data_IF_618582209765
#
_entry.id   IF_618582209765
#
_cell.length_a   1.000
_cell.length_b   1.000
_cell.length_c   1.000
_cell.angle_alpha   90.00
_cell.angle_beta   90.00
_cell.angle_gamma   90.00
#
_symmetry.space_group_name_H-M   'P 1'
#
loop_
_entity.id
_entity.type
_entity.pdbx_description
1 polymer ?
#
# COMPACT_ATOMS: atom_id res chain seq x y z
N UNK A 1 19.48 -1.04 18.24
CA UNK A 1 18.63 -1.94 18.30
C UNK A 1 17.99 -2.95 18.08
N UNK A 2 18.38 -4.30 18.57
CA UNK A 2 17.14 -5.68 18.02
C UNK A 2 15.71 -5.06 17.40
N UNK A 3 15.61 -5.71 16.28
CA UNK A 3 13.61 -4.87 15.65
C UNK A 3 13.72 -6.22 14.70
N UNK A 4 12.42 -6.56 15.49
CA UNK A 4 11.68 -8.05 14.44
C UNK A 4 10.56 -7.25 13.92
N UNK A 5 10.90 -7.17 12.14
CA UNK A 5 9.53 -6.76 11.64
C UNK A 5 9.04 -7.91 11.39
N UNK A 6 7.75 -8.31 11.23
CA UNK A 6 7.10 -9.15 11.10
C UNK A 6 5.91 -8.62 9.98
N UNK A 7 5.96 -9.65 9.04
CA UNK A 7 4.91 -9.68 7.92
C UNK A 7 4.31 -10.86 7.22
N UNK A 8 3.42 -11.80 6.58
CA UNK A 8 2.71 -12.11 6.19
C UNK A 8 2.55 -12.34 4.86
N UNK A 9 3.38 -11.17 4.11
CA UNK A 9 3.30 -10.89 2.96
C UNK A 9 4.60 -11.49 2.36
N UNK A 10 5.66 -11.91 3.50
CA UNK A 10 7.15 -12.09 2.73
C UNK A 10 7.41 -13.46 3.45
N UNK A 11 8.04 -14.58 2.54
CA UNK A 11 8.41 -14.02 1.27
C UNK A 11 7.61 -15.02 -0.06
N UNK A 12 7.29 -13.86 -1.03
CA UNK A 12 6.62 -14.40 -2.16
C UNK A 12 7.49 -14.13 -3.09
N UNK A 13 7.15 -14.77 -4.74
CA UNK A 13 7.53 -14.39 -5.69
C UNK A 13 7.38 -12.98 -6.27
N UNK A 14 5.77 -13.25 -5.97
CA UNK A 14 5.35 -11.54 -6.75
C UNK A 14 5.01 -10.85 -5.68
N UNK A 15 5.52 -10.29 -4.74
CA UNK A 15 5.43 -9.32 -4.05
C UNK A 15 4.92 -8.14 -3.93
N UNK A 16 3.74 -7.89 -2.71
CA UNK A 16 3.15 -6.69 -3.64
C UNK A 16 3.53 -5.52 -2.78
N UNK A 17 3.00 -4.03 -2.65
CA UNK A 17 3.40 -3.13 -2.18
C UNK A 17 3.95 -2.89 -0.12
N UNK A 18 3.22 -3.90 -0.02
CA UNK A 18 3.51 -3.84 1.96
C UNK A 18 4.47 -4.54 1.75
N UNK A 19 4.80 -5.96 1.07
CA UNK A 19 5.97 -6.49 1.20
C UNK A 19 7.04 -6.05 0.96
N UNK A 20 7.10 -5.21 -0.11
CA UNK A 20 8.11 -4.19 -0.43
C UNK A 20 8.23 -2.88 0.40
N UNK A 21 7.29 -2.57 0.99
CA UNK A 21 7.83 -1.26 1.78
C UNK A 21 8.02 -2.22 3.40
N UNK A 22 8.10 -3.25 4.02
CA UNK A 22 8.33 -4.01 4.86
C UNK A 22 9.60 -4.04 4.86
N UNK A 23 10.50 -4.75 3.55
CA UNK A 23 11.87 -4.96 3.31
C UNK A 23 12.55 -3.90 2.87
N UNK A 24 12.26 -2.68 2.41
CA UNK A 24 12.91 -1.50 2.49
C UNK A 24 12.83 -0.95 3.61
N UNK A 25 12.37 -0.93 4.24
CA UNK A 25 12.31 -0.63 5.97
C UNK A 25 13.17 -1.15 6.52
N UNK A 26 13.61 -2.69 6.52
CA UNK A 26 14.63 -3.09 6.81
C UNK A 26 15.57 -2.81 6.81
N UNK A 27 15.73 -2.55 5.17
CA UNK A 27 17.35 -2.24 4.63
C UNK A 27 17.15 -0.51 5.55
N UNK A 28 16.58 0.05 5.05
CA UNK A 28 17.06 1.66 5.95
C UNK A 28 17.46 1.47 7.34
N UNK A 29 16.79 0.83 8.53
CA UNK A 29 17.16 0.41 9.37
C UNK A 29 18.53 -0.47 9.55
N UNK A 30 18.86 -1.51 8.86
CA UNK A 30 20.10 -1.96 9.22
C UNK A 30 21.47 -0.90 8.66
N UNK A 31 21.08 -0.18 7.87
CA UNK A 31 22.12 1.13 7.12
C UNK A 31 22.09 2.40 8.25
N UNK A 32 20.91 2.36 8.99
CA UNK A 32 20.95 3.33 10.45
C UNK A 32 21.57 2.51 11.62
N UNK A 33 22.06 1.35 11.53
CA UNK A 33 22.95 0.78 12.71
C UNK A 33 22.38 -0.35 13.11
N UNK A 34 21.16 -0.96 12.97
CA UNK A 34 19.76 -1.51 13.78
C UNK A 34 19.97 -3.14 13.72
N UNK A 35 20.33 -3.92 14.31
CA UNK A 35 19.63 -5.26 14.12
C UNK A 35 18.57 -5.44 13.91
N UNK A 36 18.71 -6.00 12.37
CA UNK A 36 16.75 -6.37 11.81
C UNK A 36 16.55 -7.64 11.84
N UNK A 37 15.87 -8.69 12.04
CA UNK A 37 15.35 -9.81 11.71
C UNK A 37 13.65 -9.52 11.08
N UNK A 38 13.33 -10.57 9.91
CA UNK A 38 11.75 -10.28 9.81
C UNK A 38 11.29 -12.11 10.01
N UNK A 39 10.26 -11.74 10.83
CA UNK A 39 9.46 -13.08 10.66
C UNK A 39 8.07 -13.06 9.40
N UNK A 40 8.27 -14.23 8.58
CA UNK A 40 7.41 -14.30 7.56
C UNK A 40 6.90 -15.46 7.41
N UNK A 41 5.97 -15.39 6.19
CA UNK A 41 5.59 -16.97 6.41
C UNK A 41 6.44 -17.93 5.94
N UNK A 42 5.92 -19.60 6.49
CA UNK A 42 6.87 -20.51 6.27
C UNK A 42 6.49 -21.09 5.14
N UNK A 43 5.58 -20.83 4.07
CA UNK A 43 5.64 -21.47 2.99
C UNK A 43 6.71 -21.13 1.73
N UNK A 44 7.36 -20.46 2.18
CA UNK A 44 8.96 -20.51 0.82
C UNK A 44 10.07 -19.92 1.62
N UNK A 45 10.89 -20.37 0.93
CA UNK A 45 12.19 -19.51 1.58
C UNK A 45 12.54 -18.22 1.03
N UNK A 46 13.50 -17.61 1.83
CA UNK A 46 13.28 -15.74 1.31
C UNK A 46 13.89 -15.80 0.32
N UNK A 47 14.56 -16.61 -0.17
CA UNK A 47 15.29 -16.31 -1.46
C UNK A 47 14.56 -16.66 -3.31
N UNK A 48 13.42 -17.08 -3.04
CA UNK A 48 12.22 -16.30 -3.91
C UNK A 48 11.93 -15.09 -4.37
N UNK A 49 12.14 -14.42 -3.09
CA UNK A 49 12.09 -12.38 -3.35
C UNK A 49 13.52 -12.27 -4.22
N UNK A 50 14.60 -13.12 -5.23
CA UNK A 50 15.69 -12.66 -5.24
C UNK A 50 16.46 -11.55 -4.85
N UNK A 51 17.08 -10.29 -5.47
CA UNK A 51 17.64 -9.23 -5.10
C UNK A 51 16.78 -8.55 -3.75
N UNK A 52 15.56 -8.74 -4.06
CA UNK A 52 14.45 -8.04 -2.92
C UNK A 52 14.35 -8.56 -1.48
N UNK A 53 14.66 -9.89 -1.29
CA UNK A 53 14.97 -10.43 -0.15
C UNK A 53 16.16 -10.41 0.16
N UNK A 54 17.26 -9.75 -0.14
CA UNK A 54 18.33 -9.41 0.50
C UNK A 54 17.97 -7.94 1.46
N UNK A 55 17.71 -7.97 2.82
CA UNK A 55 18.17 -6.72 3.64
C UNK A 55 19.14 -6.80 4.58
N UNK A 56 19.86 -7.54 4.41
CA UNK A 56 20.77 -7.69 5.79
C UNK A 56 20.45 -7.88 7.12
N UNK A 57 19.79 -8.85 7.71
CA UNK A 57 19.59 -9.30 8.39
C UNK A 57 18.82 -10.72 8.47
N UNK A 58 18.72 -11.72 9.37
CA UNK A 58 17.94 -13.13 9.19
C UNK A 58 16.26 -12.82 8.93
N UNK A 59 16.20 -13.84 8.23
CA UNK A 59 14.81 -14.14 7.96
C UNK A 59 14.59 -15.50 8.26
N UNK A 60 13.19 -15.43 8.98
CA UNK A 60 12.62 -16.40 10.26
C UNK A 60 11.19 -16.80 9.77
N UNK A 61 11.08 -17.92 8.72
CA UNK A 61 9.89 -18.52 8.38
C UNK A 61 9.09 -19.08 9.41
N UNK A 62 7.93 -18.81 10.03
CA UNK A 62 7.56 -18.99 11.04
C UNK A 62 5.86 -19.09 11.05
N UNK A 63 5.77 -17.85 10.46
CA UNK A 63 4.33 -17.69 10.47
C UNK A 63 3.41 -18.70 9.38
N UNK A 64 3.13 -19.18 10.10
CA UNK A 64 1.88 -20.56 9.19
C UNK A 64 0.79 -19.85 8.35
N UNK A 65 0.91 -19.18 7.23
CA UNK A 65 0.27 -19.35 6.10
C UNK A 65 -0.90 -19.90 5.82
N UNK A 66 -0.63 -21.49 6.65
CA UNK A 66 -1.49 -22.26 6.39
C UNK A 66 -3.22 -22.59 6.52
N UNK A 67 -3.07 -21.08 7.18
CA UNK A 67 -4.50 -20.67 7.14
C UNK A 67 -4.88 -20.44 5.08
N UNK A 68 -4.75 -21.77 4.75
CA UNK A 68 -5.22 -21.51 3.51
C UNK A 68 -6.34 -21.30 3.22
N UNK A 69 -6.26 -19.98 2.41
CA UNK A 69 -7.58 -19.07 2.22
C UNK A 69 -7.42 -17.56 2.87
N UNK A 70 -6.56 -17.52 3.88
CA UNK A 70 -5.98 -16.32 4.14
C UNK A 70 -5.52 -15.27 3.51
N UNK A 71 -4.57 -15.68 2.33
CA UNK A 71 -4.36 -15.16 1.14
C UNK A 71 -5.08 -14.65 0.04
N UNK A 72 -6.22 -15.61 -0.18
CA UNK A 72 -7.34 -15.43 -0.51
C UNK A 72 -8.03 -13.93 -0.18
N UNK A 73 -7.59 -13.17 -0.26
CA UNK A 73 -8.36 -11.69 0.22
C UNK A 73 -9.63 -11.77 0.71
N UNK A 74 -10.63 -12.90 -0.24
CA UNK A 74 -11.77 -12.91 0.42
C UNK A 74 -12.09 -13.66 1.63
N UNK A 75 -10.98 -15.09 1.49
CA UNK A 75 -11.63 -15.68 2.51
C UNK A 75 -11.27 -15.61 4.33
N UNK A 76 -10.47 -15.20 4.22
CA UNK A 76 -9.51 -14.53 5.72
C UNK A 76 -10.25 -13.52 6.26
N UNK A 77 -10.99 -12.63 5.08
CA UNK A 77 -11.49 -11.52 5.20
C UNK A 77 -13.39 -11.29 5.28
N UNK A 78 -14.10 -12.51 4.84
CA UNK A 78 -15.25 -12.70 4.80
C UNK A 78 -15.55 -13.82 5.75
N UNK A 79 -14.65 -14.36 6.56
CA UNK A 79 -14.90 -15.79 7.41
C UNK A 79 -14.57 -14.76 9.29
N UNK A 80 -15.30 -14.13 9.75
CA UNK A 80 -14.99 -13.57 10.70
C UNK A 80 -14.80 -14.21 11.98
N UNK A 81 -15.55 -15.19 12.06
CA UNK A 81 -15.61 -16.23 13.33
C UNK A 81 -13.65 -16.58 13.08
N UNK A 82 -12.88 -16.55 11.93
CA UNK A 82 -11.53 -17.06 11.66
C UNK A 82 -10.80 -16.36 12.18
N UNK A 83 -10.87 -14.67 11.93
CA UNK A 83 -10.10 -13.64 12.69
C UNK A 83 -9.41 -13.40 13.74
N UNK A 84 -9.71 -13.64 14.60
CA UNK A 84 -9.23 -13.78 16.44
C UNK A 84 -8.51 -15.31 16.47
N UNK A 85 -9.06 -16.25 15.85
CA UNK A 85 -8.57 -17.43 15.81
C UNK A 85 -6.40 -17.27 15.02
N UNK A 86 -6.63 -16.73 14.12
CA UNK A 86 -5.56 -16.46 13.17
C UNK A 86 -4.36 -14.99 14.25
N UNK A 87 -5.10 -13.81 14.41
CA UNK A 87 -4.67 -13.06 15.26
C UNK A 87 -4.28 -13.20 16.67
N UNK A 88 -4.97 -14.69 17.62
CA UNK A 88 -4.11 -15.15 18.44
C UNK A 88 -2.97 -16.19 18.14
N UNK A 89 -3.07 -16.93 17.12
CA UNK A 89 -2.40 -17.55 16.50
C UNK A 89 -0.77 -16.64 16.12
N UNK A 90 -1.05 -15.75 15.57
CA UNK A 90 0.24 -14.81 15.38
C UNK A 90 0.86 -14.21 16.26
N UNK A 91 0.20 -13.43 16.94
CA UNK A 91 0.21 -13.59 18.62
C UNK A 91 1.23 -13.89 19.44
N UNK A 92 0.56 -15.56 19.46
CA UNK A 92 1.67 -16.53 20.05
C UNK A 92 2.75 -16.56 19.22
N UNK A 93 3.29 -16.93 18.34
CA UNK A 93 4.02 -16.68 17.33
C UNK A 93 5.11 -15.37 17.90
N UNK A 94 4.78 -14.18 17.76
CA UNK A 94 5.30 -12.91 17.87
C UNK A 94 5.91 -12.99 19.55
N UNK A 95 5.16 -13.66 20.65
CA UNK A 95 5.59 -13.77 21.63
C UNK A 95 6.50 -14.25 22.23
N UNK A 96 6.92 -15.59 21.13
CA UNK A 96 7.82 -16.58 21.22
C UNK A 96 9.52 -16.00 21.08
N UNK A 97 9.12 -15.11 20.44
CA UNK A 97 10.53 -14.16 19.90
C UNK A 97 10.49 -12.84 20.63
N UNK A 98 9.38 -12.13 21.21
CA UNK A 98 9.53 -10.86 21.41
C UNK A 98 10.57 -10.71 22.77
N UNK A 99 10.89 -11.70 23.44
CA UNK A 99 12.07 -11.46 24.50
C UNK A 99 13.59 -11.11 24.03
N UNK A 100 13.61 -11.18 22.73
CA UNK A 100 14.96 -11.40 21.48
C UNK A 100 14.80 -9.90 21.54
N UNK A 101 14.44 -9.08 21.27
CA UNK A 101 13.99 -8.07 20.29
C UNK A 101 13.61 -6.54 21.67
N UNK A 102 14.18 -5.27 20.96
CA UNK A 102 13.78 -4.26 21.86
C UNK A 102 12.31 -3.80 21.23
N UNK A 103 11.89 -3.65 20.16
CA UNK A 103 10.75 -3.91 19.32
C UNK A 103 10.15 -4.62 18.37
N UNK A 104 8.81 -5.06 18.24
CA UNK A 104 8.37 -5.64 17.37
C UNK A 104 7.39 -4.71 16.20
N UNK A 105 7.48 -4.86 15.25
CA UNK A 105 6.58 -4.14 13.98
C UNK A 105 6.48 -4.93 13.04
N UNK A 106 5.37 -5.00 13.18
CA UNK A 106 4.29 -5.52 12.56
C UNK A 106 3.38 -4.65 11.60
N UNK A 107 3.56 -5.42 10.01
CA UNK A 107 3.20 -5.14 8.37
C UNK A 107 2.53 -6.22 8.12
N UNK A 108 0.93 -5.88 8.29
CA UNK A 108 -0.01 -6.99 7.36
C UNK A 108 -1.36 -6.67 7.78
N UNK A 109 -1.98 -7.87 6.99
CA UNK A 109 -3.75 -7.66 7.03
C UNK A 109 -4.36 -7.68 8.57
N UNK A 110 -3.88 -8.04 10.11
CA UNK A 110 -4.52 -8.70 10.82
C UNK A 110 -4.41 -7.30 11.61
N UNK A 111 -5.47 -6.44 11.76
CA UNK A 111 -5.31 -5.23 12.69
C UNK A 111 -5.04 -5.37 14.27
N UNK A 112 -6.14 -6.49 14.38
CA UNK A 112 -6.59 -7.46 15.62
C UNK A 112 -5.50 -8.04 16.64
N UNK A 113 -4.27 -8.62 16.14
CA UNK A 113 -2.95 -9.09 16.64
C UNK A 113 -2.98 -8.77 17.72
N UNK A 114 -2.43 -7.13 17.90
CA UNK A 114 -1.82 -6.43 19.37
C UNK A 114 -3.18 -6.95 20.05
N UNK A 115 -4.34 -7.39 20.24
CA UNK A 115 -5.60 -7.62 21.18
C UNK A 115 -4.79 -8.63 21.85
N UNK A 116 -4.10 -9.17 21.71
CA UNK A 116 -3.58 -10.95 21.73
C UNK A 116 -1.95 -10.70 22.23
N UNK A 117 -1.81 -9.52 22.56
CA UNK A 117 -0.05 -9.31 23.35
C UNK A 117 -0.13 -8.75 24.70
N UNK A 118 0.33 -8.96 25.31
CA UNK A 118 0.60 -7.86 26.75
C UNK A 118 1.21 -6.39 26.72
N UNK A 119 0.53 -5.77 27.41
CA UNK A 119 0.66 -4.05 26.78
C UNK A 119 2.07 -3.78 27.34
N UNK A 120 2.96 -4.52 28.11
CA UNK A 120 4.84 -4.35 28.06
C UNK A 120 5.35 -4.59 27.17
N UNK A 121 4.47 -5.05 26.05
CA UNK A 121 5.55 -5.73 24.80
C UNK A 121 5.59 -4.24 24.09
N UNK A 122 6.73 -4.16 23.50
CA UNK A 122 7.07 -2.79 22.84
C UNK A 122 6.63 -3.10 21.02
N UNK A 123 5.28 -3.01 21.34
CA UNK A 123 4.96 -3.64 19.48
C UNK A 123 4.60 -2.71 18.85
N UNK A 124 4.44 -2.15 17.63
CA UNK A 124 4.11 -0.95 16.76
C UNK A 124 3.62 -2.09 15.40
N UNK A 125 2.46 -1.52 15.19
CA UNK A 125 1.80 -1.51 13.48
C UNK A 125 1.50 -1.02 12.61
N UNK A 126 1.97 -1.16 11.58
CA UNK A 126 1.83 -0.11 10.38
C UNK A 126 0.71 -0.56 9.47
N UNK A 127 -0.32 0.30 9.72
CA UNK A 127 -1.85 0.10 8.39
C UNK A 127 -1.91 0.44 7.16
N UNK A 128 -2.02 -0.24 6.41
CA UNK A 128 -1.38 -0.16 4.89
C UNK A 128 -2.47 0.11 4.34
N UNK A 129 -3.99 -0.34 4.67
CA UNK A 129 -5.08 -0.93 3.91
C UNK A 129 -6.14 -0.15 5.32
N UNK A 130 -7.11 -0.69 4.68
CA UNK A 130 -8.38 0.01 5.14
C UNK A 130 -9.20 -0.93 6.41
N UNK A 131 -8.26 -1.87 6.27
CA UNK A 131 -8.55 -3.23 6.98
C UNK A 131 -9.04 -2.98 8.75
N UNK A 132 -8.57 -1.55 9.22
CA UNK A 132 -8.94 -1.27 10.41
C UNK A 132 -10.44 -1.51 10.78
N UNK A 133 -10.86 -0.94 9.99
CA UNK A 133 -12.60 -0.52 9.68
C UNK A 133 -13.61 -1.29 8.76
N UNK A 134 -13.11 -1.66 7.95
CA UNK A 134 -13.49 -2.09 6.59
C UNK A 134 -12.95 -3.47 6.76
N UNK A 135 -13.63 -5.13 6.50
CA UNK A 135 -13.65 -6.36 6.05
C UNK A 135 -13.01 -6.23 4.52
N UNK A 136 -13.32 -5.85 3.75
CA UNK A 136 -12.60 -5.95 2.40
C UNK A 136 -11.25 -5.32 2.40
N UNK A 137 -11.14 -4.52 3.34
CA UNK A 137 -9.53 -3.60 3.03
C UNK A 137 -9.74 -2.24 2.06
N UNK A 138 -10.60 -2.24 1.37
CA UNK A 138 -10.52 -1.72 0.25
C UNK A 138 -11.85 -0.25 0.67
N UNK A 139 -12.81 -0.25 1.01
CA UNK A 139 -14.24 0.98 1.78
C UNK A 139 -14.29 1.07 -0.03
N UNK A 140 -14.49 -0.26 -1.29
CA UNK A 140 -15.12 -0.08 -2.52
C UNK A 140 -15.72 -0.78 -2.68
N UNK A 141 -16.99 -0.74 -2.96
CA UNK A 141 -18.19 -1.70 -3.47
C UNK A 141 -18.78 -1.32 -4.83
N UNK A 142 -19.31 -2.26 -5.03
CA UNK A 142 -20.33 -1.81 -6.29
C UNK A 142 -19.82 -0.68 -7.29
N UNK A 143 -18.24 -0.58 -7.78
CA UNK A 143 -17.53 -0.01 -8.77
C UNK A 143 -17.43 1.90 -7.68
N UNK A 144 -17.93 1.47 -6.77
CA UNK A 144 -18.05 3.34 -5.89
C UNK A 144 -17.25 3.20 -4.59
N UNK A 145 -16.87 4.02 -4.10
CA UNK A 145 -16.26 4.26 -2.62
C UNK A 145 -17.32 4.34 -1.47
N UNK A 146 -17.37 3.32 -0.89
CA UNK A 146 -18.34 2.91 0.05
C UNK A 146 -18.63 3.56 1.39
N UNK A 147 -19.36 4.56 1.90
CA UNK A 147 -18.84 5.20 3.15
C UNK A 147 -19.51 4.84 4.67
N UNK A 148 -20.17 3.02 4.26
CA UNK A 148 -21.21 3.10 4.90
C UNK A 148 -20.40 2.41 6.21
N UNK A 149 -20.76 3.10 7.54
CA UNK A 149 -20.32 2.51 8.88
C UNK A 149 -21.05 2.01 9.49
N UNK A 150 -22.18 1.63 9.29
CA UNK A 150 -23.66 0.63 9.66
C UNK A 150 -23.06 -0.70 9.77
N UNK A 151 -22.97 -1.20 11.11
CA UNK A 151 -22.45 -3.06 10.81
C UNK A 151 -23.53 -4.10 10.15
N UNK A 152 -24.74 -3.74 9.79
CA UNK A 152 -25.50 -4.07 8.94
C UNK A 152 -25.38 -4.48 7.65
N UNK A 153 -24.93 -3.02 7.91
CA UNK A 153 -24.67 -2.44 5.89
C UNK A 153 -23.48 -3.65 5.61
N UNK A 154 -22.42 -3.50 6.52
CA UNK A 154 -20.93 -4.29 6.39
C UNK A 154 -20.93 -5.63 6.28
N UNK A 155 -22.02 -6.25 7.13
CA UNK A 155 -22.50 -7.28 7.41
C UNK A 155 -22.91 -8.01 5.82
N UNK A 156 -23.58 -7.00 5.01
CA UNK A 156 -23.96 -7.52 3.79
C UNK A 156 -22.91 -7.98 2.59
N UNK A 157 -21.67 -7.45 3.03
CA UNK A 157 -20.32 -7.51 2.15
C UNK A 157 -19.75 -8.97 2.79
N UNK A 158 -19.97 -9.36 3.95
CA UNK A 158 -19.22 -10.61 4.37
C UNK A 158 -20.48 -11.74 3.71
N UNK A 159 -21.52 -11.82 3.58
CA UNK A 159 -22.71 -12.65 2.92
C UNK A 159 -23.36 -12.23 2.32
N UNK A 160 -23.90 -11.69 1.19
CA UNK A 160 -24.53 -11.03 0.56
C UNK A 160 -25.76 -11.88 0.38
N UNK A 161 -26.49 -13.05 0.94
CA UNK A 161 -27.48 -13.96 0.74
C UNK A 161 -27.70 -14.34 2.00
N UNK A 162 -27.66 -13.75 3.44
CA UNK A 162 -27.73 -14.44 4.35
C UNK A 162 -29.22 -14.82 5.03
N UNK A 163 -29.99 -15.83 5.49
CA UNK A 163 -30.65 -15.95 6.40
C UNK A 163 -31.13 -15.31 7.50
N UNK A 164 -31.83 -14.57 8.01
CA UNK A 164 -32.15 -13.98 9.16
C UNK A 164 -30.74 -14.40 10.40
N UNK A 165 -30.42 -15.27 10.85
CA UNK A 165 -29.59 -15.84 11.73
C UNK A 165 -28.29 -15.37 11.31
N UNK A 166 -27.78 -15.79 10.36
CA UNK A 166 -26.71 -15.45 9.51
C UNK A 166 -26.13 -14.36 9.92
N UNK A 167 -27.15 -13.34 9.43
CA UNK A 167 -27.32 -11.64 9.53
C UNK A 167 -26.80 -11.55 10.47
N UNK A 168 -27.70 -11.87 11.42
CA UNK A 168 -27.43 -11.00 12.88
C UNK A 168 -26.05 -11.38 13.63
N UNK A 169 -25.59 -12.47 13.34
CA UNK A 169 -24.20 -13.54 13.19
C UNK A 169 -23.30 -12.44 12.90
N UNK A 170 -23.13 -12.08 11.53
CA UNK A 170 -22.36 -11.52 10.62
C UNK A 170 -22.05 -10.04 11.10
N UNK A 171 -23.50 -9.48 11.68
CA UNK A 171 -23.52 -7.88 12.23
C UNK A 171 -22.80 -7.62 13.86
N UNK A 172 -23.08 -8.99 14.21
CA UNK A 172 -22.49 -8.56 15.65
C UNK A 172 -20.65 -8.99 15.42
N UNK A 173 -20.48 -10.14 14.23
CA UNK A 173 -19.20 -9.95 14.23
C UNK A 173 -18.44 -8.89 13.90
N UNK A 174 -18.97 -8.00 13.19
CA UNK A 174 -18.64 -6.74 12.64
C UNK A 174 -18.57 -6.14 13.83
N UNK A 175 -19.54 -6.02 14.74
CA UNK A 175 -19.29 -4.81 15.85
C UNK A 175 -18.20 -5.05 16.85
N UNK A 176 -18.18 -6.92 17.11
CA UNK A 176 -17.19 -7.39 17.53
C UNK A 176 -15.34 -7.27 17.03
N UNK A 177 -15.51 -7.21 16.05
CA UNK A 177 -14.10 -6.36 15.67
C UNK A 177 -13.26 -5.52 15.05
N UNK A 178 -14.64 -4.46 15.09
CA UNK A 178 -14.24 -3.28 15.08
C UNK A 178 -13.92 -2.65 16.84
N UNK A 179 -14.32 -3.41 17.96
CA UNK A 179 -14.09 -3.23 18.93
C UNK A 179 -12.75 -4.09 19.19
N UNK A 180 -12.33 -5.16 18.78
CA UNK A 180 -11.03 -5.47 19.32
C UNK A 180 -9.65 -4.74 18.60
N UNK A 181 -10.24 -4.33 17.35
CA UNK A 181 -9.26 -3.46 16.64
C UNK A 181 -9.02 -2.30 17.20
N UNK A 182 -10.15 -1.36 17.24
CA UNK A 182 -10.11 -0.48 18.49
C UNK A 182 -9.28 -0.38 20.29
N UNK A 183 -9.39 -1.63 20.80
CA UNK A 183 -9.00 -1.88 21.89
C UNK A 183 -7.01 -2.37 21.47
N UNK A 184 -6.43 -2.88 20.30
CA UNK A 184 -5.55 -2.69 19.62
C UNK A 184 -4.64 -1.84 19.62
N UNK A 185 -5.33 -1.01 18.92
CA UNK A 185 -4.97 0.14 18.80
C UNK A 185 -4.87 1.25 19.76
N UNK A 186 -5.74 1.01 21.06
CA UNK A 186 -5.41 1.94 22.22
C UNK A 186 -4.11 1.22 23.27
N UNK A 187 -3.93 -0.27 23.00
CA UNK A 187 -3.00 -1.05 23.66
C UNK A 187 -1.69 -0.42 23.40
N UNK A 188 -1.29 -0.41 21.79
CA UNK A 188 -0.24 -0.39 21.17
C UNK A 188 0.08 0.73 20.32
N UNK A 189 1.15 0.59 20.01
CA UNK A 189 0.92 2.26 18.82
C UNK A 189 0.99 1.40 17.76
N UNK A 190 0.19 2.35 16.93
CA UNK A 190 -0.07 2.57 15.27
C UNK A 190 0.36 3.06 14.66
N UNK A 191 0.77 3.43 13.48
CA UNK A 191 1.10 3.81 12.19
C UNK A 191 0.13 3.58 11.24
N UNK A 192 -0.49 4.58 10.70
CA UNK A 192 -1.17 4.99 9.33
C UNK A 192 -0.51 5.27 8.23
N UNK A 193 -0.43 4.85 7.17
CA UNK A 193 0.40 5.43 5.91
C UNK A 193 -0.78 6.56 5.22
N UNK A 194 -1.58 6.72 5.69
CA UNK A 194 -1.92 8.23 5.51
C UNK A 194 -2.66 8.93 6.70
N UNK A 195 -3.41 10.01 6.78
CA UNK A 195 -4.32 10.57 7.63
C UNK A 195 -5.91 10.08 6.81
N UNK A 196 -5.90 9.68 5.89
CA UNK A 196 -7.15 9.10 5.40
C UNK A 196 -7.52 7.76 6.24
N UNK A 197 -6.17 6.96 6.35
CA UNK A 197 -6.61 5.69 7.08
C UNK A 197 -7.12 6.22 8.53
N UNK A 198 -6.82 6.84 8.81
CA UNK A 198 -6.53 7.20 10.33
C UNK A 198 -8.16 8.31 10.90
N UNK A 199 -8.55 8.63 10.00
CA UNK A 199 -9.63 9.71 9.86
C UNK A 199 -10.99 8.54 9.56
N UNK A 200 -10.69 6.86 8.44
CA UNK A 200 -11.74 6.76 8.39
C UNK A 200 -12.02 5.38 9.96
N UNK A 201 -10.78 5.53 10.27
CA UNK A 201 -10.87 4.41 11.17
C UNK A 201 -11.65 5.16 12.46
N UNK A 202 -11.64 6.42 12.94
CA UNK A 202 -11.99 7.20 13.95
C UNK A 202 -13.60 7.43 13.48
N UNK A 203 -14.20 6.89 11.92
CA UNK A 203 -15.56 7.38 11.66
C UNK A 203 -16.34 6.13 12.75
N UNK A 204 -15.43 5.53 12.72
CA UNK A 204 -16.07 3.71 12.90
C UNK A 204 -16.00 3.83 14.74
N UNK A 205 -14.77 3.94 14.75
CA UNK A 205 -14.27 3.72 16.42
C UNK A 205 -14.67 5.29 17.13
N UNK A 206 -14.90 6.42 16.81
CA UNK A 206 -14.75 7.27 17.26
C UNK A 206 -13.86 8.46 17.61
N UNK A 207 -13.86 9.68 17.81
CA UNK A 207 -12.46 10.55 18.03
C UNK A 207 -11.88 9.97 19.30
N UNK A 208 -10.17 9.67 18.43
CA UNK A 208 -9.33 8.97 19.35
C UNK A 208 -8.32 9.25 19.04
N UNK A 209 -6.81 9.75 19.89
CA UNK A 209 -5.43 9.26 19.40
C UNK A 209 -5.48 7.96 18.44
N UNK A 210 -5.73 7.93 17.45
CA UNK A 210 -5.86 6.01 17.32
C UNK A 210 -4.40 6.01 16.25
N UNK A 211 -3.33 6.93 16.24
CA UNK A 211 -1.56 6.09 16.19
C UNK A 211 -1.44 7.86 15.31
N UNK A 212 -0.08 7.77 14.85
CA UNK A 212 0.86 8.02 14.28
C UNK A 212 0.78 8.44 12.71
N UNK A 213 0.81 9.31 11.66
CA UNK A 213 0.90 9.27 10.47
C UNK A 213 2.28 9.19 9.76
N UNK A 214 3.07 8.39 9.14
CA UNK A 214 4.06 7.77 8.31
C UNK A 214 3.54 7.70 7.29
N UNK A 215 3.66 8.18 6.44
CA UNK A 215 3.22 8.22 4.53
C UNK A 215 4.27 6.71 4.35
N UNK A 216 3.70 6.46 3.21
CA UNK A 216 5.00 5.28 2.40
C UNK A 216 5.84 6.37 2.27
N UNK A 217 6.77 5.55 1.68
CA UNK A 217 7.97 5.69 1.27
C UNK A 217 8.97 5.06 -0.14
N UNK A 218 9.70 5.56 -0.73
CA UNK A 218 10.56 5.44 -1.47
C UNK A 218 11.80 4.62 -1.22
N UNK A 219 12.40 3.94 -2.21
CA UNK A 219 14.02 3.09 -1.80
C UNK A 219 14.53 4.60 -3.03
N UNK A 220 15.22 5.46 -2.26
CA UNK A 220 16.07 6.37 -3.05
C UNK A 220 17.12 6.35 -4.15
N UNK A 221 18.08 5.28 -3.19
CA UNK A 221 18.95 4.84 -4.03
C UNK A 221 18.74 4.16 -5.30
N UNK A 222 17.43 2.82 -5.03
CA UNK A 222 17.05 2.56 -6.22
C UNK A 222 16.93 3.22 -7.48
N UNK A 223 16.25 4.31 -7.21
CA UNK A 223 15.84 5.44 -8.07
C UNK A 223 16.54 6.38 -8.49
N UNK A 224 17.35 7.09 -7.57
CA UNK A 224 18.55 7.84 -8.10
C UNK A 224 19.54 6.64 -9.62
N UNK A 225 19.52 5.41 -8.86
CA UNK A 225 20.10 4.13 -10.43
C UNK A 225 19.23 4.23 -11.43
N UNK A 226 18.46 4.07 -11.75
CA UNK A 226 17.61 4.00 -12.99
C UNK A 226 17.11 5.16 -13.61
N UNK A 227 17.14 6.56 -12.89
CA UNK A 227 17.18 7.64 -13.62
C UNK A 227 18.87 7.92 -13.78
N UNK A 228 19.34 7.71 -13.36
CA UNK A 228 20.96 8.02 -13.96
C UNK A 228 21.17 7.13 -15.23
N UNK A 229 20.77 5.99 -15.47
CA UNK A 229 20.71 4.55 -16.19
C UNK A 229 19.78 5.24 -17.06
N UNK A 230 18.18 5.75 -17.27
CA UNK A 230 17.70 6.61 -18.07
C UNK A 230 18.41 7.84 -18.54
N UNK A 231 18.96 8.26 -17.98
CA UNK A 231 19.46 10.01 -18.87
C UNK A 231 20.31 9.12 -19.95
N UNK A 232 21.14 7.90 -19.61
CA UNK A 232 22.24 8.20 -20.86
C UNK A 232 21.56 7.19 -22.11
N UNK A 233 20.29 7.34 -22.27
CA UNK A 233 19.35 6.70 -23.29
C UNK A 233 18.93 7.90 -23.93
N UNK A 234 18.85 7.95 -25.50
CA UNK A 234 18.15 8.88 -26.42
C UNK A 234 16.85 9.23 -25.81
N UNK A 235 16.51 10.50 -25.78
CA UNK A 235 14.98 10.94 -25.65
C UNK A 235 14.03 10.09 -26.61
N UNK A 236 12.85 9.58 -26.34
CA UNK A 236 11.80 9.07 -27.14
C UNK A 236 11.51 9.98 -27.90
N UNK A 237 11.11 9.63 -29.21
CA UNK A 237 10.19 10.75 -30.07
C UNK A 237 8.85 10.59 -29.13
N UNK A 238 8.04 11.52 -29.13
CA UNK A 238 6.48 11.09 -28.94
C UNK A 238 6.01 11.60 -27.52
N UNK A 239 4.55 11.52 -26.91
CA UNK A 239 4.87 11.63 -25.27
C UNK A 239 4.42 10.01 -24.74
N UNK A 240 5.27 9.78 -24.15
CA UNK A 240 4.90 8.49 -23.25
C UNK A 240 4.44 8.74 -22.19
N UNK A 241 3.41 8.01 -21.58
CA UNK A 241 2.64 8.13 -20.88
C UNK A 241 2.47 6.24 -19.86
N UNK A 242 2.63 6.47 -18.51
CA UNK A 242 3.11 5.19 -17.96
C UNK A 242 2.13 4.94 -16.93
N UNK A 243 2.00 3.95 -16.81
CA UNK A 243 0.31 3.62 -15.86
C UNK A 243 1.15 2.13 -15.27
N UNK A 244 1.60 2.08 -13.81
CA UNK A 244 1.69 0.75 -13.08
C UNK A 244 0.93 0.46 -12.25
N UNK A 245 -0.38 -0.66 -12.25
CA UNK A 245 -1.34 -0.57 -11.37
C UNK A 245 -1.66 -2.15 -11.60
N UNK A 246 -2.15 -2.60 -10.23
CA UNK A 246 -3.37 -4.24 -10.81
C UNK A 246 -4.13 -3.92 -11.28
N UNK A 247 -4.39 -4.86 -11.95
CA UNK A 247 -5.47 -4.80 -13.34
C UNK A 247 -6.88 -4.80 -12.90
N UNK A 248 -7.90 -3.83 -11.98
CA UNK A 248 -8.79 -4.86 -11.23
C UNK A 248 -9.81 -3.26 -11.19
N UNK A 249 -10.89 -3.32 -10.81
CA UNK A 249 -12.17 -1.55 -11.05
C UNK A 249 -11.13 -0.73 -10.51
N UNK A 250 -11.15 -1.40 -8.86
CA UNK A 250 -10.84 0.07 -7.89
C UNK A 250 -9.34 0.70 -8.87
N UNK A 251 -8.75 0.21 -9.33
CA UNK A 251 -7.46 1.32 -9.90
C UNK A 251 -7.61 2.01 -10.91
N UNK A 252 -9.11 1.98 -11.56
CA UNK A 252 -9.50 2.95 -12.63
C UNK A 252 -8.99 2.75 -13.84
N UNK A 253 -7.45 1.65 -14.27
CA UNK A 253 -7.25 1.60 -15.48
C UNK A 253 -8.29 1.47 -16.95
N UNK A 254 -9.03 0.55 -16.85
CA UNK A 254 -10.23 0.79 -17.56
C UNK A 254 -10.91 1.70 -18.16
N UNK A 255 -11.51 2.47 -16.78
CA UNK A 255 -12.07 3.76 -17.07
C UNK A 255 -11.34 5.13 -17.86
N UNK A 256 -10.02 5.39 -17.41
CA UNK A 256 -9.28 6.40 -17.74
C UNK A 256 -8.93 5.38 -19.34
N UNK A 257 -8.35 4.35 -19.67
CA UNK A 257 -8.29 4.15 -21.15
C UNK A 257 -9.76 4.34 -21.76
N UNK A 258 -10.72 4.08 -21.46
CA UNK A 258 -12.18 4.31 -22.04
C UNK A 258 -12.10 6.08 -22.39
N UNK A 259 -11.96 6.69 -21.41
CA UNK A 259 -12.15 7.95 -21.37
C UNK A 259 -10.83 8.96 -22.53
N UNK A 260 -9.42 8.31 -22.82
CA UNK A 260 -8.71 8.42 -23.46
C UNK A 260 -8.47 8.07 -25.07
N UNK A 261 -8.82 6.62 -25.14
CA UNK A 261 -9.23 6.51 -26.18
C UNK A 261 -9.73 7.01 -27.73
N UNK A 262 -11.47 7.85 -27.40
CA UNK A 262 -11.44 8.66 -28.36
C UNK A 262 -10.75 9.98 -28.56
N UNK A 263 -10.46 10.04 -27.68
CA UNK A 263 -9.20 11.85 -27.52
C UNK A 263 -7.41 11.20 -27.56
N UNK A 264 -7.12 10.59 -27.92
CA UNK A 264 -5.89 9.74 -28.10
C UNK A 264 -5.21 10.58 -29.19
N UNK A 265 -4.09 11.50 -28.44
CA UNK A 265 -3.31 12.55 -29.39
C UNK A 265 -2.57 11.16 -30.27
N UNK A 266 -2.19 11.49 -32.16
CA UNK A 266 -0.87 11.17 -32.58
C UNK A 266 0.45 11.44 -31.75
N UNK A 267 1.38 10.69 -31.66
CA UNK A 267 2.79 10.26 -31.03
C UNK A 267 2.21 10.21 -29.78
N UNK A 268 0.92 10.26 -28.89
CA UNK A 268 0.92 9.56 -27.64
C UNK A 268 1.19 8.17 -27.45
N UNK A 269 2.27 7.64 -26.69
CA UNK A 269 1.86 6.00 -26.29
C UNK A 269 1.88 5.69 -24.87
N UNK A 270 0.66 5.06 -24.56
CA UNK A 270 0.00 4.45 -23.21
C UNK A 270 1.21 2.99 -23.15
N UNK A 271 2.20 3.26 -22.08
CA UNK A 271 2.30 1.79 -21.63
C UNK A 271 1.75 1.36 -20.28
N UNK A 272 1.19 0.54 -20.50
CA UNK A 272 0.35 -0.26 -19.13
C UNK A 272 1.40 -1.15 -18.51
N UNK A 273 1.67 -1.43 -17.20
CA UNK A 273 2.64 -2.52 -16.53
C UNK A 273 1.79 -2.68 -15.69
N UNK A 274 1.54 -4.20 -15.50
CA UNK A 274 0.72 -4.71 -14.48
C UNK A 274 0.42 -6.09 -14.84
N UNK A 275 -0.61 -6.51 -13.56
CA UNK A 275 -1.85 -7.90 -14.11
C UNK A 275 -2.65 -7.46 -13.34
N UNK A 276 -3.90 -8.85 -13.28
CA UNK A 276 -5.24 -8.52 -12.81
C UNK A 276 -5.89 -9.50 -13.78
N UNK A 277 -7.20 -9.49 -12.65
CA UNK A 277 -8.54 -10.16 -13.36
C UNK A 277 -9.13 -8.91 -15.05
N UNK A 278 -8.26 -8.26 -14.73
CA UNK A 278 -9.21 -7.31 -16.26
C UNK A 278 -8.08 -7.38 -16.91
N UNK A 279 -7.00 -7.92 -16.88
CA UNK A 279 -5.76 -7.28 -17.93
C UNK A 279 -6.22 -8.18 -19.11
N UNK A 280 -7.10 -9.20 -19.22
CA UNK A 280 -7.15 -9.76 -20.97
C UNK A 280 -8.26 -9.11 -21.32
N UNK A 281 -9.30 -8.61 -20.54
CA UNK A 281 -10.62 -7.81 -21.18
C UNK A 281 -10.23 -6.42 -21.73
N UNK A 282 -8.87 -5.89 -20.81
CA UNK A 282 -8.59 -4.62 -21.68
C UNK A 282 -7.66 -4.20 -22.42
N UNK A 283 -7.30 -5.52 -22.40
CA UNK A 283 -5.73 -5.76 -23.45
C UNK A 283 -6.75 -5.76 -24.88
N UNK A 284 -7.66 -6.78 -24.92
CA UNK A 284 -8.65 -7.38 -25.94
C UNK A 284 -9.56 -6.05 -26.24
N UNK A 285 -9.16 -5.11 -25.75
CA UNK A 285 -10.27 -3.99 -26.18
C UNK A 285 -9.47 -2.77 -26.33
N UNK A 286 -8.29 -2.56 -26.08
CA UNK A 286 -7.56 -1.34 -26.08
C UNK A 286 -5.98 -1.70 -26.77
N UNK A 287 -5.74 -2.73 -26.65
CA UNK A 287 -4.32 -2.62 -27.10
C UNK A 287 -4.06 -2.78 -28.87
N UNK A 288 -3.19 -2.01 -29.20
CA UNK A 288 -2.67 -1.06 -30.33
C UNK A 288 -1.83 -0.70 -30.34
N UNK A 289 -1.33 0.35 -31.29
CA UNK A 289 0.45 0.57 -31.63
C UNK A 289 0.20 1.70 -30.81
N UNK A 290 -0.93 2.47 -29.95
CA UNK A 290 -0.52 3.55 -28.73
C UNK A 290 -0.66 3.30 -27.48
N UNK A 291 -1.24 1.69 -27.51
CA UNK A 291 -1.51 1.20 -25.98
C UNK A 291 -0.78 -0.04 -25.91
N UNK A 292 -0.15 -0.08 -25.09
CA UNK A 292 0.64 -1.24 -25.09
C UNK A 292 0.57 -1.91 -23.53
N UNK A 293 0.13 -3.09 -23.30
CA UNK A 293 0.21 -4.05 -22.46
C UNK A 293 1.51 -4.81 -21.95
N UNK A 294 2.08 -4.89 -21.01
CA UNK A 294 3.53 -5.58 -20.93
C UNK A 294 3.20 -6.56 -20.02
N UNK A 295 1.61 -6.71 -19.10
CA UNK A 295 1.44 -7.64 -18.18
C UNK A 295 2.16 -7.54 -16.94
N UNK A 296 2.47 -8.48 -15.91
CA UNK A 296 3.47 -7.99 -14.58
C UNK A 296 4.90 -8.17 -15.02
N UNK A 297 5.29 -7.25 -14.31
CA UNK A 297 6.69 -6.34 -14.71
C UNK A 297 7.51 -5.97 -12.76
N UNK A 298 8.86 -7.19 -13.48
CA UNK A 298 9.54 -6.62 -12.13
C UNK A 298 10.02 -5.17 -11.96
N UNK A 299 9.85 -4.99 -10.60
CA UNK A 299 10.28 -3.43 -9.72
C UNK A 299 11.22 -2.75 -10.55
N UNK A 300 12.13 -2.87 -10.74
CA UNK A 300 13.52 -2.37 -11.58
C UNK A 300 12.79 -2.04 -13.00
N UNK A 301 12.17 -2.99 -13.86
CA UNK A 301 11.83 -2.62 -14.67
C UNK A 301 10.71 -1.65 -14.93
N UNK A 302 9.95 -1.67 -13.98
CA UNK A 302 8.82 -0.86 -13.91
C UNK A 302 9.24 0.83 -13.48
N UNK A 303 10.05 0.99 -12.68
CA UNK A 303 10.87 2.25 -12.08
C UNK A 303 11.38 2.53 -13.55
N UNK A 304 12.50 1.67 -14.43
CA UNK A 304 12.89 2.37 -15.52
C UNK A 304 12.21 2.70 -16.67
N UNK A 305 10.83 2.10 -16.78
CA UNK A 305 9.78 2.32 -17.86
C UNK A 305 8.87 4.02 -16.58
N UNK A 306 8.99 3.73 -15.74
CA UNK A 306 8.17 5.34 -15.04
C UNK A 306 9.04 6.63 -15.25
N UNK A 307 11.01 5.91 -15.37
CA UNK A 307 11.82 6.99 -15.60
C UNK A 307 11.98 7.46 -16.98
N UNK A 308 11.67 6.86 -18.01
CA UNK A 308 11.51 7.02 -19.45
C UNK A 308 10.63 7.39 -19.87
N UNK A 309 9.19 7.70 -18.97
CA UNK A 309 7.87 8.26 -19.61
C UNK A 309 8.18 9.74 -19.24
N UNK A 310 7.30 10.62 -20.05
CA UNK A 310 7.07 11.70 -20.06
C UNK A 310 5.85 12.36 -18.83
N UNK A 311 5.19 11.29 -18.31
CA UNK A 311 4.18 11.55 -17.40
C UNK A 311 3.27 9.94 -16.94
N UNK A 312 3.28 10.26 -15.54
CA UNK A 312 2.88 9.10 -15.01
C UNK A 312 1.15 9.53 -14.66
N UNK A 313 0.64 8.28 -14.85
CA UNK A 313 -1.10 8.90 -14.76
C UNK A 313 -1.24 7.39 -13.86
N UNK A 314 -2.01 7.81 -12.26
CA UNK A 314 -2.61 6.92 -11.25
C UNK A 314 -4.18 6.87 -11.24
N UNK A 315 -4.59 6.90 -12.06
CA UNK A 315 -6.56 7.05 -12.06
C UNK A 315 -7.44 6.09 -11.57
N UNK A 316 -6.45 5.65 -9.49
CA UNK A 316 -7.09 4.73 -9.21
C UNK A 316 -8.55 5.50 -8.76
N UNK A 317 -9.69 5.26 -8.92
CA UNK A 317 -10.88 5.06 -8.52
C UNK A 317 -11.35 5.03 -6.91
N UNK A 318 -10.80 4.50 -6.36
CA UNK A 318 -10.84 4.32 -4.67
C UNK A 318 -10.22 4.89 -4.04
N UNK A 319 -10.45 4.63 -2.70
CA UNK A 319 -9.57 4.99 -1.53
C UNK A 319 -8.40 4.69 -1.35
N UNK A 320 -7.42 5.42 -1.91
CA UNK A 320 -5.86 4.64 -1.92
C UNK A 320 -5.12 5.03 -0.48
N UNK A 321 -4.64 4.52 -0.02
CA UNK A 321 -3.93 4.29 1.66
C UNK A 321 -2.97 5.66 1.18
N UNK A 322 -2.35 5.28 0.10
CA UNK A 322 -0.84 6.15 0.48
C UNK A 322 -0.19 5.29 -1.00
N UNK A 323 -0.31 5.91 -1.96
CA UNK A 323 0.33 5.63 -3.65
C UNK A 323 1.17 5.59 -4.01
N UNK A 324 2.08 4.28 -3.49
CA UNK A 324 3.52 4.22 -3.95
C UNK A 324 3.91 4.85 -5.01
N UNK A 325 3.03 4.15 -6.31
CA UNK A 325 3.46 5.15 -8.20
C UNK A 325 3.16 6.64 -7.95
N UNK A 326 2.46 7.30 -7.01
CA UNK A 326 2.52 8.92 -7.03
C UNK A 326 4.00 9.48 -6.24
N UNK A 327 3.83 8.83 -5.50
CA UNK A 327 5.73 9.26 -4.74
C UNK A 327 6.73 8.65 -5.55
N UNK A 328 6.84 7.45 -6.59
CA UNK A 328 7.81 6.98 -6.89
C UNK A 328 7.58 8.07 -8.43
N UNK A 329 6.93 8.89 -8.92
CA UNK A 329 6.24 9.62 -9.58
C UNK A 329 6.93 11.04 -9.69
N UNK A 330 6.60 11.39 -8.20
CA UNK A 330 7.19 12.81 -7.89
C UNK A 330 8.52 12.58 -8.03
N UNK A 331 9.12 11.46 -7.43
CA UNK A 331 10.75 10.86 -6.73
C UNK A 331 11.63 10.95 -8.64
N UNK A 332 10.86 10.79 -9.62
CA UNK A 332 11.76 10.72 -10.64
C UNK A 332 11.60 11.88 -11.54
N UNK A 333 10.68 12.82 -11.01
CA UNK A 333 11.13 14.56 -11.57
C UNK A 333 9.34 13.69 -12.46
N UNK A 334 8.70 13.32 -12.33
CA UNK A 334 7.39 13.58 -13.47
C UNK A 334 6.10 13.94 -13.40
N UNK A 335 5.69 14.43 -14.02
CA UNK A 335 4.49 15.27 -13.76
C UNK A 335 3.60 13.97 -13.63
N UNK A 336 2.92 13.81 -12.48
CA UNK A 336 1.94 12.55 -11.82
C UNK A 336 0.44 13.27 -12.28
N UNK A 337 -0.36 12.44 -13.41
CA UNK A 337 -1.44 12.51 -13.12
C UNK A 337 -2.24 11.80 -12.29
N UNK A 338 -3.36 12.37 -11.34
CA UNK A 338 -4.34 11.78 -10.54
C UNK A 338 -5.76 11.76 -10.20
N UNK A 339 -6.19 11.20 -9.72
CA UNK A 339 -7.71 11.72 -9.37
C UNK A 339 -7.44 11.95 -7.62
N UNK A 340 -8.14 13.10 -7.24
CA UNK A 340 -8.47 13.23 -5.65
C UNK A 340 -9.15 12.46 -5.00
N UNK A 341 -8.50 11.07 -4.93
CA UNK A 341 -9.48 9.99 -4.04
C UNK A 341 -8.20 10.00 -2.98
N UNK A 342 -8.41 9.44 -1.90
CA UNK A 342 -8.26 8.93 -0.58
C UNK A 342 -7.19 9.93 -0.29
N UNK A 343 -5.88 9.23 0.19
CA UNK A 343 -4.35 9.33 0.63
C UNK A 343 -3.84 9.99 -0.32
N UNK A 344 -4.00 10.16 -1.40
CA UNK A 344 -3.30 10.68 -2.73
C UNK A 344 -3.37 12.11 -2.67
N UNK A 345 -3.68 13.32 -2.00
CA UNK A 345 -3.77 14.36 -1.79
C UNK A 345 -2.92 14.91 -0.96
N UNK A 346 -2.62 14.06 0.25
CA UNK A 346 -1.60 13.97 1.19
C UNK A 346 -0.54 13.82 0.64
N UNK A 347 -0.18 13.36 -0.27
CA UNK A 347 1.40 13.02 -1.20
C UNK A 347 1.86 14.05 -2.01
N UNK A 348 1.13 15.42 -2.08
CA UNK A 348 1.72 16.49 -2.37
C UNK A 348 2.87 17.59 -1.99
N UNK A 349 2.26 16.53 -0.41
CA UNK A 349 3.89 17.65 -0.13
C UNK A 349 5.35 17.23 -0.17
N UNK A 350 5.25 16.37 -1.17
CA UNK A 350 6.67 16.00 -1.91
C UNK A 350 6.72 16.11 -3.02
N UNK A 351 5.98 17.17 -3.59
CA UNK A 351 6.18 17.99 -5.20
C UNK A 351 7.57 18.29 -4.74
N UNK A 352 8.16 18.68 -5.93
CA UNK A 352 9.71 19.32 -6.17
C UNK A 352 9.26 20.57 -6.12
N UNK A 353 8.62 20.91 -6.99
CA UNK A 353 7.46 22.26 -7.54
C UNK A 353 5.93 21.99 -7.58
N UNK A 354 5.35 23.16 -7.17
CA UNK A 354 3.95 23.30 -7.59
C UNK A 354 3.29 22.44 -8.61
N UNK A 355 2.71 21.95 -8.67
CA UNK A 355 1.56 21.45 -9.70
C UNK A 355 2.61 19.83 -10.65
N UNK A 356 3.07 19.46 -10.10
CA UNK A 356 4.26 17.82 -10.08
C UNK A 356 2.89 17.36 -10.25
N UNK A 357 2.32 17.05 -8.99
CA UNK A 357 1.19 16.31 -8.87
C UNK A 357 -0.17 16.97 -9.32
N UNK A 358 -0.83 16.51 -10.17
CA UNK A 358 -1.77 16.81 -10.60
C UNK A 358 -3.04 16.31 -10.61
N UNK A 359 -4.00 17.14 -9.82
CA UNK A 359 -4.87 16.22 -9.13
C UNK A 359 -6.18 16.68 -9.80
N UNK A 360 -7.18 15.87 -10.20
CA UNK A 360 -8.38 15.62 -10.99
C UNK A 360 -9.34 14.99 -9.61
N UNK A 361 -11.00 15.45 -10.24
CA UNK A 361 -12.12 15.03 -9.22
C UNK A 361 -12.84 13.90 -10.35
N UNK A 362 -12.53 14.08 -11.52
CA UNK A 362 -13.37 13.21 -12.20
C UNK A 362 -12.27 12.91 -13.23
N UNK A 363 -12.14 11.43 -13.94
CA UNK A 363 -11.61 10.97 -14.80
C UNK A 363 -11.66 12.01 -16.60
N UNK A 364 -12.56 12.58 -16.48
CA UNK A 364 -13.16 13.56 -17.55
C UNK A 364 -11.57 14.63 -17.91
N UNK A 365 -11.85 14.68 -16.27
CA UNK A 365 -10.56 16.45 -16.30
C UNK A 365 -9.40 16.05 -16.25
N UNK A 366 -9.24 14.53 -15.94
CA UNK A 366 -7.71 13.68 -16.02
C UNK A 366 -7.03 13.85 -17.14
N UNK A 367 -8.21 12.96 -18.31
CA UNK A 367 -7.68 12.88 -19.53
C UNK A 367 -7.86 14.14 -20.25
N UNK A 368 -8.37 15.14 -20.07
CA UNK A 368 -8.46 16.47 -20.38
C UNK A 368 -7.25 17.03 -20.42
N UNK A 369 -6.76 17.29 -19.36
CA UNK A 369 -5.66 17.95 -19.02
C UNK A 369 -3.98 17.05 -19.15
N UNK A 370 -4.45 16.02 -19.18
CA UNK A 370 -2.96 15.29 -19.59
C UNK A 370 -3.11 15.42 -21.53
N UNK A 371 -4.36 15.42 -22.50
CA UNK A 371 -4.05 15.76 -23.67
C UNK A 371 -3.26 16.57 -24.16
N UNK A 372 -3.68 17.99 -23.61
CA UNK A 372 -3.23 19.56 -23.62
C UNK A 372 -1.84 19.15 -23.00
N UNK A 373 -1.55 18.52 -21.99
CA UNK A 373 -0.23 18.66 -21.24
C UNK A 373 1.06 19.07 -22.61
N UNK A 374 2.33 19.85 -22.11
CA UNK A 374 3.05 19.89 -22.75
C UNK A 374 4.26 18.54 -22.41
N UNK A 375 4.67 17.78 -23.25
CA UNK A 375 6.01 16.29 -22.87
C UNK A 375 6.40 17.19 -22.75
N UNK A 376 7.04 18.07 -23.39
CA UNK A 376 8.47 19.05 -22.89
C UNK A 376 9.04 19.61 -21.18
N UNK A 377 7.77 19.65 -20.61
CA UNK A 377 7.53 19.87 -19.09
C UNK A 377 8.31 18.90 -18.07
N UNK A 378 9.28 19.84 -17.47
CA UNK A 378 10.68 18.94 -16.44
C UNK A 378 10.11 19.44 -15.26
N UNK A 379 10.10 18.70 -14.27
CA UNK A 379 10.36 19.19 -12.68
C UNK A 379 11.44 18.77 -12.15
N UNK A 380 11.67 19.43 -11.23
CA UNK A 380 12.78 19.06 -9.96
C UNK A 380 12.82 17.74 -9.47
N UNK A 381 13.30 16.99 -8.63
CA UNK A 381 13.53 16.01 -7.51
C UNK A 381 13.17 16.88 -6.54
N UNK A 382 11.86 15.65 -5.68
CA UNK A 382 11.87 16.01 -4.55
C UNK A 382 12.72 16.24 -3.38
N UNK A 383 12.97 17.59 -2.44
CA UNK A 383 14.12 17.70 -1.83
C UNK A 383 14.44 16.84 -0.92
N UNK A 384 16.07 16.79 -0.58
CA UNK A 384 16.68 15.53 0.03
C UNK A 384 16.02 15.67 1.16
N UNK A 385 15.98 14.33 1.53
CA UNK A 385 15.47 13.56 2.98
C UNK A 385 13.85 13.34 2.96
N UNK A 386 12.73 14.31 2.52
CA UNK A 386 11.63 13.96 2.29
C UNK A 386 11.46 12.29 1.95
N UNK A 387 10.27 12.02 2.16
CA UNK A 387 9.31 10.24 1.54
C UNK A 387 10.54 9.34 0.87
N UNK A 388 11.59 9.31 1.77
CA UNK A 388 12.47 8.12 1.59
C UNK A 388 12.48 7.29 2.65
N UNK A 389 12.98 6.11 2.68
CA UNK A 389 12.87 4.93 3.51
C UNK A 389 14.03 5.51 4.53
N UNK A 390 14.72 6.27 4.62
CA UNK A 390 15.84 6.75 5.57
C UNK A 390 15.60 7.52 6.40
N UNK A 391 14.33 8.50 6.14
CA UNK A 391 13.74 9.47 6.73
C UNK A 391 12.68 8.64 7.69
N UNK A 392 11.97 7.69 7.04
CA UNK A 392 10.91 7.34 7.39
C UNK A 392 11.39 6.72 8.57
N UNK A 393 12.47 5.85 8.43
CA UNK A 393 13.11 4.83 9.16
C UNK A 393 13.22 5.40 10.69
N UNK A 394 13.81 6.75 10.39
CA UNK A 394 13.93 7.81 11.91
C UNK A 394 12.71 8.16 12.43
N UNK A 395 12.00 8.60 12.02
CA UNK A 395 10.64 8.84 12.52
C UNK A 395 9.96 7.18 12.99
N UNK A 396 10.13 6.37 12.32
CA UNK A 396 9.97 5.27 13.27
C UNK A 396 10.61 4.72 14.31
N UNK A 397 11.64 4.97 14.36
CA UNK A 397 12.75 5.30 15.67
C UNK A 397 12.63 5.79 16.23
N UNK A 398 12.15 7.24 16.73
CA UNK A 398 11.50 8.01 17.49
C UNK A 398 10.49 7.20 18.09
N UNK A 399 9.05 6.46 17.31
CA UNK A 399 8.12 5.49 18.17
C UNK A 399 8.37 4.79 18.41
N UNK A 400 9.27 3.98 18.00
CA UNK A 400 10.07 2.64 18.67
C UNK A 400 10.59 3.14 20.26
N UNK A 401 11.40 4.01 20.28
CA UNK A 401 11.74 4.26 21.61
C UNK A 401 10.91 4.95 22.60
N UNK A 402 9.98 5.28 22.05
CA UNK A 402 8.65 5.67 23.27
C UNK A 402 8.26 4.68 24.30
N UNK A 403 7.43 5.11 25.32
CA UNK A 403 7.14 4.12 26.15
C UNK A 403 6.00 2.81 25.62
N UNK A 404 6.19 1.90 26.01
CA UNK A 404 4.82 0.91 25.24
C UNK A 404 3.16 2.08 26.17
N UNK A 405 2.29 1.24 24.98
CA UNK A 405 0.97 1.70 26.14
C UNK A 405 0.79 2.97 25.50
N UNK A 406 2.15 4.22 25.13
CA UNK A 406 1.96 5.55 25.14
C UNK A 406 0.92 5.75 23.67
N UNK A 407 -0.17 6.75 23.76
CA UNK A 407 -0.19 7.40 22.25
C UNK A 407 1.01 8.93 22.60
N UNK A 408 1.90 9.10 21.51
CA UNK A 408 2.17 10.29 21.50
C UNK A 408 1.47 11.30 21.57
N UNK A 409 1.00 12.65 21.89
CA UNK A 409 0.86 13.73 21.32
C UNK A 409 2.26 13.99 20.71
N UNK A 410 2.11 14.72 19.64
CA UNK A 410 3.00 15.83 18.75
C UNK A 410 2.15 16.97 18.48
#
# INVERSE_FOLDING_TARGET
MRILIVSEDIPFPNMGGLAKHALNLARALVRAGHHVDLLGCDEHPIDVCGEEGKFGGRFIGELNGHHAGWKEISFGMFMPPKRPSIARNFAKIILRHAPNYDVIHYHGHIPNVARYLPPDVNFVQTRHDQGGDCFRHTRFREGQICDSIDPAECAKCINPTPNAIQRAVSKAAVVRFRRDVAQSFRAHKTVFVSDLLSRNFARCAGPGPWGTTVHNFVDRNALEKVRHAASLLPPREGFHVFIAAKLYPAKGVEQFLHALAPRLPKGMVVTVAGDGPDEKRMREKFEGSQIEFLGWCAPDRTLKLASMANAIVVPSVWEEPCATTVLEGLFLGKPTFALRRGGTPELAVYEAEPGQLRLHDDMASLVSDLVTFDPGTRYGFAAEGLGCADRAAQQLLEIYRSPPGGHHRV
#
